data_IF_721597302787
#
_entry.id   IF_721597302787
#
_cell.length_a   1.000
_cell.length_b   1.000
_cell.length_c   1.000
_cell.angle_alpha   90.00
_cell.angle_beta   90.00
_cell.angle_gamma   90.00
#
_symmetry.space_group_name_H-M   'P 1'
#
loop_
_entity.id
_entity.type
_entity.pdbx_description
1 polymer ?
#
# COMPACT_ATOMS: atom_id res chain seq x y z
N UNK A 1 -5.98 6.16 16.59
CA UNK A 1 -6.12 7.02 15.85
C UNK A 1 -6.94 6.88 14.85
N UNK A 2 -7.29 8.42 14.10
CA UNK A 2 -8.03 8.46 12.93
C UNK A 2 -7.62 7.50 11.92
N UNK A 3 -6.73 7.38 11.29
CA UNK A 3 -6.80 6.85 10.20
C UNK A 3 -6.93 5.59 9.77
N UNK A 4 -6.12 4.61 10.68
CA UNK A 4 -6.61 3.49 10.71
C UNK A 4 -8.00 2.98 11.08
N UNK A 5 -9.26 3.82 11.25
CA UNK A 5 -10.36 3.84 11.75
C UNK A 5 -11.12 3.78 10.15
N UNK A 6 -11.07 5.13 9.79
CA UNK A 6 -11.12 5.24 8.33
C UNK A 6 -10.73 4.55 7.24
N UNK A 7 -9.70 3.53 7.13
CA UNK A 7 -9.01 2.67 6.10
C UNK A 7 -10.21 1.26 6.47
N UNK A 8 -10.41 0.82 7.92
CA UNK A 8 -10.77 -0.16 8.13
C UNK A 8 -12.21 -0.04 7.68
N UNK A 9 -13.09 1.10 8.22
CA UNK A 9 -14.61 1.45 7.80
C UNK A 9 -14.64 1.49 6.08
N UNK A 10 -13.61 2.07 5.75
CA UNK A 10 -13.41 2.02 4.34
C UNK A 10 -13.88 0.52 3.51
N UNK A 11 -12.64 -0.26 4.12
CA UNK A 11 -13.00 -2.08 3.68
C UNK A 11 -13.92 -2.62 3.80
N UNK A 12 -14.54 -2.37 5.01
CA UNK A 12 -15.93 -3.06 5.83
C UNK A 12 -17.09 -2.56 4.72
N UNK A 13 -17.35 -1.20 4.74
CA UNK A 13 -18.48 -0.95 3.50
C UNK A 13 -18.34 -1.52 2.26
N UNK A 14 -17.18 -1.80 1.83
CA UNK A 14 -16.71 -2.12 0.67
C UNK A 14 -16.94 -3.62 0.33
N UNK A 15 -16.85 -4.62 1.75
CA UNK A 15 -17.69 -5.95 1.76
C UNK A 15 -19.03 -5.80 2.16
N UNK A 16 -19.60 -4.98 2.55
CA UNK A 16 -21.27 -4.47 2.29
C UNK A 16 -21.65 -4.38 1.00
N UNK A 17 -21.33 -3.68 0.24
CA UNK A 17 -20.93 -3.19 -0.69
C UNK A 17 -20.82 -3.99 -1.66
N UNK A 18 -19.97 -5.40 -1.69
CA UNK A 18 -19.48 -6.08 -2.73
C UNK A 18 -18.63 -5.71 -3.63
N UNK A 19 -17.71 -4.56 -2.90
CA UNK A 19 -17.15 -3.63 -4.57
C UNK A 19 -15.79 -3.88 -3.69
N UNK A 20 -14.78 -3.95 -5.08
CA UNK A 20 -13.12 -3.21 -4.95
C UNK A 20 -12.57 -2.11 -4.17
N UNK A 21 -11.91 -2.66 -3.30
CA UNK A 21 -11.21 -1.42 -2.59
C UNK A 21 -9.79 -0.81 -3.68
N UNK A 22 -9.60 0.78 -3.88
CA UNK A 22 -8.35 0.68 -4.15
C UNK A 22 -7.62 2.30 -3.02
N UNK A 23 -6.41 1.99 -2.30
CA UNK A 23 -6.19 2.62 -1.33
C UNK A 23 -4.71 3.44 -1.83
N UNK A 24 -4.49 4.70 -1.87
CA UNK A 24 -3.90 5.41 -2.22
C UNK A 24 -2.77 5.60 -0.92
N UNK A 25 -1.56 4.71 -0.89
CA UNK A 25 -0.91 5.33 0.70
C UNK A 25 0.15 6.79 0.01
N UNK A 26 0.46 7.29 1.35
CA UNK A 26 1.12 8.43 1.15
C UNK A 26 1.83 8.01 2.86
N UNK A 27 2.83 8.42 2.98
CA UNK A 27 3.27 7.91 4.93
C UNK A 27 4.81 7.93 5.10
N UNK A 28 5.12 9.00 5.87
CA UNK A 28 6.38 8.75 6.25
C UNK A 28 6.41 7.83 8.21
N UNK A 29 5.16 7.01 7.95
CA UNK A 29 5.20 5.76 8.98
C UNK A 29 4.06 6.25 10.01
N UNK A 30 4.29 5.48 11.52
CA UNK A 30 3.09 5.57 12.54
C UNK A 30 3.79 6.67 13.12
N UNK A 31 2.08 7.31 13.14
CA UNK A 31 1.92 8.79 14.28
C UNK A 31 2.59 8.68 15.60
N UNK A 32 3.61 8.88 15.96
CA UNK A 32 4.22 8.66 17.32
C UNK A 32 3.77 9.43 18.18
N UNK A 33 2.70 9.92 18.05
CA UNK A 33 2.12 11.35 19.22
C UNK A 33 1.13 10.20 19.59
N UNK A 34 0.31 9.54 19.11
CA UNK A 34 -0.20 8.31 19.70
C UNK A 34 0.30 7.09 20.05
N UNK A 35 1.17 6.91 20.09
CA UNK A 35 2.39 5.69 20.89
C UNK A 35 1.51 4.47 20.38
N UNK A 36 1.04 3.42 21.08
CA UNK A 36 0.77 1.95 20.91
C UNK A 36 -0.36 2.00 19.82
N UNK A 37 -1.10 3.31 20.30
CA UNK A 37 -2.55 3.12 19.54
C UNK A 37 -2.26 2.96 17.99
N UNK A 38 -1.26 3.76 17.49
CA UNK A 38 -0.28 4.18 15.92
C UNK A 38 0.14 2.76 15.50
N UNK A 39 0.68 2.00 16.39
CA UNK A 39 1.05 0.63 16.34
C UNK A 39 -0.21 -0.52 15.77
N UNK A 40 -1.42 -0.45 16.54
CA UNK A 40 -2.87 -1.31 16.81
C UNK A 40 -2.87 -1.29 15.44
N UNK A 41 -3.09 0.28 14.45
CA UNK A 41 -3.70 0.46 13.80
C UNK A 41 -3.23 -0.39 12.36
N UNK A 42 -1.91 -0.97 12.41
CA UNK A 42 -1.39 -1.98 11.24
C UNK A 42 -2.37 -2.90 11.33
N UNK A 43 -2.37 -3.73 12.96
CA UNK A 43 -3.05 -5.03 13.09
C UNK A 43 -4.76 -4.62 12.75
N UNK A 44 -5.32 -3.23 12.87
CA UNK A 44 -6.60 -3.37 12.86
C UNK A 44 -6.89 -3.28 11.17
N UNK A 45 -6.16 -2.75 10.49
CA UNK A 45 -6.13 -2.72 8.94
C UNK A 45 -6.09 -3.48 7.83
N UNK A 46 -5.30 -4.54 9.09
CA UNK A 46 -4.58 -5.58 8.24
C UNK A 46 -5.89 -6.93 8.40
N UNK A 47 -6.07 -6.57 9.66
CA UNK A 47 -7.27 -7.79 10.18
C UNK A 47 -8.63 -7.68 8.82
N UNK A 48 -9.22 -5.99 8.89
CA UNK A 48 -9.99 -5.90 7.86
C UNK A 48 -9.94 -6.35 6.52
N UNK A 49 -8.80 -6.03 5.87
CA UNK A 49 -8.41 -6.39 5.20
C UNK A 49 -8.05 -8.42 4.83
N UNK A 50 -8.05 -8.74 5.88
CA UNK A 50 -8.36 -10.26 5.76
C UNK A 50 -9.20 -10.53 5.46
N UNK A 51 -10.13 -10.32 6.41
CA UNK A 51 -11.59 -10.28 5.84
C UNK A 51 -11.96 -10.22 4.27
N UNK A 52 -11.53 -8.88 3.96
CA UNK A 52 -11.78 -8.15 2.45
C UNK A 52 -11.39 -9.84 1.31
N UNK A 53 -10.32 -10.37 2.29
CA UNK A 53 -9.60 -11.82 1.63
C UNK A 53 -10.92 -12.34 1.32
N UNK A 54 -11.57 -13.20 2.57
CA UNK A 54 -12.12 -13.95 2.91
C UNK A 54 -13.59 -13.75 1.68
N UNK A 55 -13.70 -12.59 1.81
CA UNK A 55 -14.95 -12.33 1.10
C UNK A 55 -14.67 -12.47 -0.73
N UNK A 56 -13.29 -12.86 -0.95
CA UNK A 56 -12.53 -12.46 -2.42
C UNK A 56 -12.68 -10.79 -2.90
N UNK A 57 -12.79 -10.28 -2.49
CA UNK A 57 -13.16 -8.78 -2.98
C UNK A 57 -11.75 -8.25 -3.35
N UNK A 58 -11.84 -7.86 -4.85
CA UNK A 58 -10.53 -6.94 -4.78
C UNK A 58 -9.34 -6.00 -4.07
N UNK A 59 -8.42 -5.83 -3.76
CA UNK A 59 -7.51 -4.99 -3.63
C UNK A 59 -6.89 -4.44 -4.09
N UNK A 60 -6.54 -3.15 -5.06
CA UNK A 60 -5.56 -2.59 -5.43
C UNK A 60 -4.25 -1.65 -4.39
N UNK A 61 -3.57 -2.07 -4.12
CA UNK A 61 -2.42 -0.63 -3.23
C UNK A 61 -1.79 0.22 -4.42
N UNK A 62 -1.44 1.66 -3.99
CA UNK A 62 -1.23 2.25 -4.80
C UNK A 62 -0.43 3.11 -4.24
N UNK A 63 0.65 2.56 -4.09
CA UNK A 63 1.99 3.28 -3.23
C UNK A 63 2.71 4.89 -3.80
N UNK A 64 2.69 5.69 -3.37
CA UNK A 64 3.35 6.87 -4.01
C UNK A 64 4.19 7.96 -2.74
N UNK A 65 4.90 8.39 -2.94
CA UNK A 65 6.04 9.27 -2.75
C UNK A 65 5.34 9.89 -1.67
N UNK A 66 5.80 9.76 -0.29
CA UNK A 66 7.03 8.76 0.32
C UNK A 66 6.24 7.37 1.10
N UNK A 67 6.30 6.12 1.13
CA UNK A 67 5.38 5.14 1.76
C UNK A 67 6.23 4.14 2.36
N UNK A 68 6.47 4.31 3.94
CA UNK A 68 7.60 4.20 5.06
C UNK A 68 6.66 3.26 5.95
N UNK A 69 7.48 2.52 6.81
CA UNK A 69 7.26 1.76 8.22
C UNK A 69 6.22 1.46 8.43
N UNK A 70 5.49 1.47 9.54
CA UNK A 70 4.13 0.87 9.71
C UNK A 70 3.05 0.66 8.54
N UNK A 71 3.28 1.77 7.74
CA UNK A 71 2.02 2.15 6.75
C UNK A 71 2.29 0.23 5.64
N UNK A 72 3.86 0.83 5.25
CA UNK A 72 4.30 -0.17 4.56
C UNK A 72 4.43 -1.64 5.06
N UNK A 73 4.48 -1.87 6.29
CA UNK A 73 4.46 -3.32 7.09
C UNK A 73 3.23 -3.58 7.90
N UNK A 74 2.10 -2.57 6.73
CA UNK A 74 0.74 -3.43 7.07
C UNK A 74 -0.19 -3.03 5.85
N UNK A 75 -1.25 -2.44 5.30
CA UNK A 75 -2.11 -2.65 4.58
C UNK A 75 -1.50 -1.95 3.09
N UNK A 76 -0.53 -1.33 3.24
CA UNK A 76 -0.14 -1.08 1.85
C UNK A 76 0.87 -2.33 1.18
N UNK A 77 1.12 -3.13 1.65
CA UNK A 77 2.09 -4.48 1.14
C UNK A 77 0.60 -5.60 1.24
N UNK A 78 -0.82 -5.86 1.33
CA UNK A 78 -1.26 -6.31 1.61
C UNK A 78 -2.59 -6.48 -0.10
N UNK A 79 -2.50 -5.61 -0.84
CA UNK A 79 -2.27 -5.61 -1.63
C UNK A 79 -2.86 -6.71 -2.61
N UNK A 80 -3.65 -7.07 -2.91
CA UNK A 80 -3.44 -8.27 -4.97
C UNK A 80 -2.74 -7.85 -5.48
N UNK A 81 -2.86 -6.95 -5.98
CA UNK A 81 -2.28 -5.53 -7.23
C UNK A 81 -1.22 -4.32 -6.46
N UNK A 82 -0.41 -4.74 -6.32
CA UNK A 82 0.64 -3.63 -6.09
C UNK A 82 0.90 -2.45 -7.11
N UNK A 83 0.76 -1.34 -7.46
CA UNK A 83 0.87 -0.26 -8.15
C UNK A 83 1.55 0.74 -7.57
N UNK A 84 2.67 0.99 -8.35
CA UNK A 84 3.54 2.60 -7.65
C UNK A 84 4.01 3.81 -8.54
N UNK A 85 4.12 4.86 -8.03
CA UNK A 85 4.53 5.94 -9.18
C UNK A 85 5.84 5.91 -9.67
N UNK A 86 5.85 6.56 -10.54
CA UNK A 86 7.32 6.46 -10.84
C UNK A 86 8.49 7.58 -10.30
N UNK A 87 9.46 6.84 -9.53
CA UNK A 87 10.62 7.15 -8.58
C UNK A 87 10.23 7.23 -7.22
N UNK A 88 8.52 6.94 -7.16
CA UNK A 88 8.32 6.76 -5.61
C UNK A 88 9.52 5.90 -4.62
N UNK A 89 9.45 6.51 -3.74
CA UNK A 89 10.60 6.02 -2.72
C UNK A 89 9.23 4.70 -1.50
N UNK A 90 9.69 3.83 -1.53
CA UNK A 90 8.29 2.61 -0.61
C UNK A 90 10.03 2.14 0.25
N UNK A 91 9.67 1.40 1.72
CA UNK A 91 10.32 0.50 1.79
C UNK A 91 9.93 0.96 3.16
N UNK A 92 10.81 -0.53 4.39
CA UNK A 92 9.72 -0.37 5.66
C UNK A 92 10.93 0.86 6.52
N UNK A 93 12.07 0.67 6.30
CA UNK A 93 12.89 1.90 7.64
C UNK A 93 13.86 2.71 6.01
N UNK A 94 13.54 4.24 6.44
CA UNK A 94 14.11 4.94 5.90
C UNK A 94 15.45 4.86 5.84
N UNK A 95 16.20 5.48 4.48
CA UNK A 95 17.51 5.75 3.69
C UNK A 95 18.33 5.70 5.12
N UNK A 96 18.32 6.82 5.30
CA UNK A 96 18.75 7.75 6.86
C UNK A 96 19.41 6.51 7.48
N UNK A 97 18.26 6.00 8.19
CA UNK A 97 18.35 4.93 9.19
C UNK A 97 18.67 3.97 8.82
N UNK A 98 18.68 3.09 7.98
CA UNK A 98 19.62 2.09 6.94
C UNK A 98 21.38 2.63 7.25
N UNK A 99 21.56 3.92 6.22
CA UNK A 99 22.73 4.36 6.24
C UNK A 99 23.47 4.57 7.68
N UNK A 100 22.86 4.82 8.46
CA UNK A 100 23.42 4.69 10.09
C UNK A 100 23.72 3.74 10.73
N UNK A 101 22.77 2.86 10.36
CA UNK A 101 23.29 1.36 10.92
C UNK A 101 24.00 0.13 10.57
N UNK A 102 24.12 0.32 8.93
CA UNK A 102 24.69 -0.37 8.09
C UNK A 102 26.38 0.12 8.25
N UNK A 103 26.38 1.77 8.21
CA UNK A 103 27.51 2.63 7.69
C UNK A 103 28.17 2.24 6.37
N UNK A 104 26.81 2.02 5.49
CA UNK A 104 27.14 1.79 3.85
C UNK A 104 26.64 2.71 3.37
N UNK A 105 26.89 3.29 2.04
CA UNK A 105 25.74 3.89 1.32
C UNK A 105 24.83 2.95 0.52
N UNK A 106 23.75 2.98 0.35
CA UNK A 106 22.65 2.30 -0.24
C UNK A 106 22.70 2.22 -1.68
N UNK A 107 22.52 1.48 -2.21
CA UNK A 107 22.89 1.27 -4.06
C UNK A 107 22.10 2.39 -4.56
N UNK A 108 22.49 3.16 -5.65
CA UNK A 108 21.60 3.81 -6.21
C UNK A 108 20.34 3.11 -6.90
N UNK A 109 19.12 4.07 -6.64
CA UNK A 109 17.60 3.74 -6.74
C UNK A 109 17.45 3.08 -5.80
N UNK A 110 17.65 2.34 -4.64
CA UNK A 110 17.48 1.55 -3.60
C UNK A 110 16.18 1.88 -2.63
N UNK A 111 14.84 1.39 -2.96
CA UNK A 111 13.67 1.68 -2.67
C UNK A 111 13.00 2.46 -3.50
N UNK A 112 13.06 2.94 -4.50
CA UNK A 112 12.66 2.92 -6.17
C UNK A 112 11.67 2.85 -5.92
N UNK A 113 10.23 2.56 -6.64
CA UNK A 113 9.43 2.25 -7.60
C UNK A 113 9.99 1.20 -8.34
N UNK A 114 10.96 1.46 -9.14
CA UNK A 114 11.56 0.56 -10.02
C UNK A 114 12.92 -0.67 -9.46
N UNK A 115 13.27 0.08 -8.41
CA UNK A 115 14.41 -0.74 -7.40
C UNK A 115 13.29 -1.89 -6.96
N UNK A 116 12.06 -2.07 -6.62
CA UNK A 116 11.27 -2.73 -5.64
C UNK A 116 10.33 -3.29 -6.70
N UNK A 117 10.06 -2.84 -7.46
CA UNK A 117 9.56 -3.62 -9.19
C UNK A 117 10.33 -4.73 -9.46
N UNK A 118 11.86 -4.70 -9.93
CA UNK A 118 12.86 -5.13 -10.36
C UNK A 118 13.05 -6.89 -8.47
N UNK A 119 12.46 -6.41 -7.69
CA UNK A 119 12.73 -7.04 -6.50
C UNK A 119 11.55 -8.08 -6.45
N UNK A 120 9.89 -7.56 -6.92
CA UNK A 120 9.28 -8.61 -6.95
C UNK A 120 8.43 -7.92 -5.97
N UNK A 121 8.39 -7.12 -5.56
CA UNK A 121 7.56 -6.02 -4.47
C UNK A 121 6.35 -5.14 -5.15
N UNK A 122 6.39 -5.00 -5.97
CA UNK A 122 5.69 -3.62 -7.39
C UNK A 122 4.98 -4.94 -8.12
N UNK A 123 4.12 -4.63 -8.47
CA UNK A 123 3.59 -5.47 -9.64
C UNK A 123 3.74 -4.41 -11.28
N UNK A 124 3.19 -3.29 -11.12
CA UNK A 124 3.52 -2.35 -11.87
C UNK A 124 3.56 -0.78 -11.84
N UNK A 125 4.69 0.05 -12.46
CA UNK A 125 5.22 1.29 -12.15
C UNK A 125 4.17 2.43 -13.25
N UNK A 126 3.12 3.13 -12.64
CA UNK A 126 2.15 3.79 -13.66
C UNK A 126 2.71 4.87 -13.26
N UNK A 127 2.71 6.10 -14.58
CA UNK A 127 2.44 7.70 -14.17
C UNK A 127 0.96 7.93 -14.04
N UNK A 128 1.01 8.75 -13.36
CA UNK A 128 -0.40 9.47 -12.65
C UNK A 128 -1.19 9.90 -13.75
N UNK A 129 -0.85 9.99 -14.91
CA UNK A 129 -1.84 10.51 -16.06
C UNK A 129 -2.50 8.96 -16.70
N UNK A 130 -2.09 7.97 -16.48
CA UNK A 130 -2.39 7.10 -16.80
C UNK A 130 -2.98 6.03 -15.72
N UNK A 131 -2.64 6.73 -14.75
CA UNK A 131 -3.33 5.72 -12.98
C UNK A 131 -5.23 5.03 -13.76
N UNK A 132 -5.88 6.13 -14.03
CA UNK A 132 -7.44 6.12 -14.29
C UNK A 132 -7.25 5.22 -15.35
N UNK A 133 -6.70 5.26 -16.14
CA UNK A 133 -6.94 3.90 -17.18
C UNK A 133 -6.20 2.60 -17.24
N UNK A 134 -5.46 2.33 -16.27
CA UNK A 134 -4.67 1.37 -15.68
C UNK A 134 -5.78 0.68 -14.43
N UNK A 135 -6.11 1.35 -13.39
CA UNK A 135 -7.09 1.34 -12.58
C UNK A 135 -8.46 0.94 -13.16
N UNK A 136 -9.28 1.63 -14.35
CA UNK A 136 -10.80 1.21 -14.83
C UNK A 136 -10.19 -0.26 -15.52
N UNK A 137 -9.27 -0.77 -16.23
CA UNK A 137 -9.02 -1.97 -16.79
C UNK A 137 -8.56 -3.35 -16.07
N UNK A 138 -8.12 -2.82 -14.71
CA UNK A 138 -7.59 -3.63 -13.73
C UNK A 138 -9.01 -3.74 -13.16
N UNK A 139 -10.03 -3.00 -12.16
CA UNK A 139 -11.41 -3.37 -12.25
C UNK A 139 -12.26 -3.65 -12.88
N UNK A 140 -12.18 -3.42 -14.05
CA UNK A 140 -12.70 -4.30 -15.46
C UNK A 140 -12.81 -5.98 -15.39
N UNK A 141 -11.28 -6.00 -15.62
CA UNK A 141 -10.94 -7.87 -15.24
C UNK A 141 -11.52 -8.48 -14.46
N UNK A 142 -11.52 -7.73 -13.29
CA UNK A 142 -12.08 -8.35 -11.78
C UNK A 142 -13.40 -8.18 -11.21
N UNK A 143 -14.14 -8.23 -12.90
CA UNK A 143 -15.61 -7.73 -12.55
C UNK A 143 -16.31 -9.21 -12.47
N UNK A 144 -17.12 -9.89 -11.59
CA UNK A 144 -17.87 -10.76 -11.50
C UNK A 144 -18.67 -11.00 -13.05
N UNK A 145 -18.52 -11.56 -13.45
CA UNK A 145 -19.46 -12.22 -15.25
C UNK A 145 -18.74 -11.03 -16.46
N UNK A 146 -17.28 -10.58 -16.05
CA UNK A 146 -16.60 -10.02 -17.04
C UNK A 146 -16.55 -11.18 -18.42
N UNK A 147 -16.78 -11.14 -19.45
CA UNK A 147 -16.81 -11.45 -20.78
C UNK A 147 -15.14 -11.34 -21.59
#
# INVERSE_FOLDING_TARGET
SVTGEKIARAVERAIELRCPVVIFSTSGGARMQEGILSLYQMAKTSAALGRLAEERLLYISVLTDPTFGGVTASYASLGDIHIAEPGALIGFTGPRVIKQTMRKELPEGAQTAEFNQAHGQIDCVVKREEMRKVLGRLLRYHQEGAV
#
